data_IF_154290281830
#
_entry.id   IF_154290281830
#
_cell.length_a   1.000
_cell.length_b   1.000
_cell.length_c   1.000
_cell.angle_alpha   90.00
_cell.angle_beta   90.00
_cell.angle_gamma   90.00
#
_symmetry.space_group_name_H-M   'P 1'
#
loop_
_entity.id
_entity.type
_entity.pdbx_description
1 polymer ?
#
# COMPACT_ATOMS: atom_id res chain seq x y z
N UNK A 1 -4.05 56.35 -8.97
CA UNK A 1 -4.70 57.02 -7.64
C UNK A 1 -3.84 56.11 -6.27
N UNK A 2 -2.35 56.88 -5.96
CA UNK A 2 -1.41 55.91 -4.91
C UNK A 2 -2.28 56.23 -3.63
N UNK A 3 -1.61 55.71 -2.68
CA UNK A 3 -1.48 55.19 -1.40
C UNK A 3 -2.20 54.18 -0.91
N UNK A 4 -1.50 53.11 0.14
CA UNK A 4 -0.08 53.60 1.06
C UNK A 4 0.52 52.49 1.72
N UNK A 5 2.15 52.58 1.56
CA UNK A 5 2.86 51.91 2.28
C UNK A 5 2.93 51.75 3.74
N UNK A 6 2.45 50.55 4.15
CA UNK A 6 2.51 50.31 5.71
C UNK A 6 4.24 48.86 6.06
N UNK A 7 5.34 48.98 6.13
CA UNK A 7 5.89 48.08 6.53
C UNK A 7 6.02 47.94 7.77
N UNK A 8 5.79 46.00 7.91
CA UNK A 8 6.31 45.54 9.13
C UNK A 8 6.75 44.53 9.17
N UNK A 9 8.44 44.40 8.94
CA UNK A 9 9.29 43.72 9.19
C UNK A 9 9.29 42.79 10.90
N UNK A 10 8.90 41.59 10.92
CA UNK A 10 9.04 40.74 11.49
C UNK A 10 10.09 40.00 11.38
N UNK A 11 11.28 40.52 11.98
CA UNK A 11 12.65 39.72 12.40
C UNK A 11 12.32 38.43 12.83
N UNK A 12 12.38 37.58 11.98
CA UNK A 12 12.30 35.79 12.56
C UNK A 12 13.81 35.56 12.68
N UNK A 13 14.72 35.63 14.03
CA UNK A 13 15.95 35.32 13.99
C UNK A 13 15.98 33.76 14.60
N UNK A 14 16.45 32.89 13.24
CA UNK A 14 16.81 31.75 14.04
C UNK A 14 17.86 31.61 14.56
N UNK A 15 17.67 31.34 15.41
CA UNK A 15 18.98 30.81 16.60
C UNK A 15 20.08 29.31 15.93
N UNK A 16 20.30 29.92 15.06
CA UNK A 16 21.33 28.79 14.74
C UNK A 16 22.39 28.31 15.68
N UNK A 17 22.22 27.08 16.49
CA UNK A 17 22.76 26.24 17.05
C UNK A 17 24.17 25.51 16.56
N UNK A 18 25.12 26.31 16.82
CA UNK A 18 26.65 26.38 16.58
C UNK A 18 27.20 25.01 17.31
N UNK A 19 26.85 23.75 16.92
CA UNK A 19 27.65 22.94 17.39
C UNK A 19 28.72 22.21 17.12
N UNK A 20 29.80 22.79 17.03
CA UNK A 20 31.14 22.89 16.48
C UNK A 20 31.45 21.07 17.60
N UNK A 21 31.49 20.45 16.77
CA UNK A 21 32.10 18.85 17.15
C UNK A 21 32.42 18.21 15.51
N UNK A 22 34.09 18.78 15.79
CA UNK A 22 34.53 17.95 14.78
C UNK A 22 34.47 16.69 15.54
N UNK A 23 34.32 15.32 14.54
CA UNK A 23 34.61 13.96 14.59
C UNK A 23 33.51 13.45 13.50
N UNK A 24 34.55 12.73 12.55
CA UNK A 24 33.91 11.75 11.41
C UNK A 24 32.55 12.61 10.68
N UNK A 25 32.55 12.89 9.29
CA UNK A 25 31.75 12.89 8.49
C UNK A 25 30.95 11.20 8.53
N UNK A 26 30.84 10.78 9.04
CA UNK A 26 29.49 9.94 8.99
C UNK A 26 28.48 10.36 7.82
N UNK A 27 28.35 10.01 6.95
CA UNK A 27 27.12 9.49 6.07
C UNK A 27 26.02 9.99 7.21
N UNK A 28 25.18 11.08 7.32
CA UNK A 28 23.97 10.81 7.61
C UNK A 28 23.50 9.67 7.16
N UNK A 29 23.25 8.43 7.90
CA UNK A 29 22.61 7.52 7.56
C UNK A 29 21.44 7.53 7.31
N UNK A 30 21.14 7.96 5.78
CA UNK A 30 20.13 8.34 4.88
C UNK A 30 19.10 7.34 5.67
N UNK A 31 17.78 8.15 5.86
CA UNK A 31 16.75 7.52 6.86
C UNK A 31 16.28 6.24 5.90
N UNK A 32 16.62 5.25 6.13
CA UNK A 32 15.92 3.79 4.87
C UNK A 32 14.64 3.57 5.69
N UNK A 33 13.97 4.07 4.72
CA UNK A 33 12.31 3.45 4.65
C UNK A 33 11.62 1.77 4.85
N UNK A 34 12.35 0.88 4.35
CA UNK A 34 12.30 0.08 4.30
C UNK A 34 13.03 -1.24 5.40
N UNK A 35 12.58 -2.37 5.72
CA UNK A 35 12.76 -3.18 6.81
C UNK A 35 14.26 -3.97 6.08
N UNK A 36 15.50 -4.71 6.89
CA UNK A 36 16.43 -5.75 6.60
C UNK A 36 15.88 -7.19 5.68
N UNK A 37 14.39 -7.02 5.28
CA UNK A 37 13.60 -8.26 4.05
C UNK A 37 13.85 -9.41 4.70
N UNK A 38 12.76 -10.13 4.43
CA UNK A 38 12.57 -11.11 4.85
C UNK A 38 12.95 -13.17 4.35
N UNK A 39 13.30 -13.63 5.00
CA UNK A 39 13.55 -15.21 4.14
C UNK A 39 12.71 -15.74 3.22
N UNK A 40 11.50 -15.53 3.37
CA UNK A 40 10.62 -16.27 2.69
C UNK A 40 9.48 -14.93 2.07
N UNK A 41 8.75 -15.36 0.79
CA UNK A 41 7.67 -14.45 0.67
C UNK A 41 6.48 -14.77 2.29
N UNK A 42 6.22 -15.56 2.58
CA UNK A 42 5.17 -15.42 3.76
C UNK A 42 5.58 -14.52 4.83
N UNK A 43 6.80 -14.46 5.33
CA UNK A 43 7.45 -14.04 6.06
C UNK A 43 6.82 -12.52 6.24
N UNK A 44 7.36 -12.05 4.83
CA UNK A 44 7.29 -10.44 4.74
C UNK A 44 5.27 -10.06 5.10
N UNK A 45 5.17 -10.99 4.01
CA UNK A 45 3.66 -10.60 4.29
C UNK A 45 2.74 -10.71 6.08
N UNK A 46 3.47 -11.65 6.47
CA UNK A 46 3.14 -12.31 7.85
C UNK A 46 3.54 -11.00 8.61
N UNK A 47 4.62 -10.10 8.34
CA UNK A 47 5.01 -9.03 8.95
C UNK A 47 4.11 -8.04 8.80
N UNK A 48 3.54 -8.26 7.65
CA UNK A 48 2.24 -6.18 7.47
C UNK A 48 1.35 -6.72 8.16
N UNK A 49 0.97 -8.35 8.23
CA UNK A 49 -0.45 -8.73 8.69
C UNK A 49 -0.25 -8.18 10.24
N UNK A 50 1.19 -8.63 11.03
CA UNK A 50 0.90 -8.55 12.40
C UNK A 50 1.17 -6.98 12.55
N UNK A 51 1.98 -6.40 11.83
CA UNK A 51 2.35 -4.90 11.82
C UNK A 51 0.50 -4.24 12.19
N UNK A 52 -0.98 -4.52 11.57
CA UNK A 52 -2.24 -4.53 11.42
C UNK A 52 -2.91 -4.84 12.79
N UNK A 53 -2.64 -6.16 12.97
CA UNK A 53 -2.96 -6.97 14.24
C UNK A 53 -2.33 -6.01 15.49
N UNK A 54 -1.40 -5.92 15.35
CA UNK A 54 -0.29 -4.89 16.56
C UNK A 54 -0.77 -3.54 16.90
N UNK A 55 -1.82 -2.55 15.48
CA UNK A 55 -1.57 -1.52 15.41
C UNK A 55 -0.21 -0.98 15.45
N UNK A 56 0.79 -1.05 14.61
CA UNK A 56 1.97 -0.65 14.50
C UNK A 56 2.35 -0.81 13.33
N UNK A 57 1.95 0.76 12.26
CA UNK A 57 1.61 1.02 11.32
C UNK A 57 3.12 1.20 10.50
N UNK A 58 4.38 1.17 11.15
CA UNK A 58 5.62 1.07 11.04
C UNK A 58 6.09 0.04 11.01
N UNK A 59 5.49 -1.00 11.57
CA UNK A 59 5.91 -2.62 11.48
C UNK A 59 5.25 -3.31 9.62
N UNK A 60 3.84 -2.92 9.41
CA UNK A 60 3.52 -2.49 8.07
C UNK A 60 4.56 -2.15 7.16
N UNK A 61 5.02 -0.90 7.29
CA UNK A 61 5.59 -0.41 6.24
C UNK A 61 7.15 -1.19 6.22
N UNK A 62 7.62 -1.52 7.03
CA UNK A 62 9.02 -1.97 7.10
C UNK A 62 8.77 -3.17 5.86
N UNK A 63 7.33 -3.73 6.11
CA UNK A 63 8.29 -5.05 5.17
C UNK A 63 7.91 -5.13 3.65
N UNK A 64 7.80 -3.75 3.51
CA UNK A 64 7.92 -3.57 2.10
C UNK A 64 9.31 -3.12 1.57
N UNK A 65 9.64 -3.03 0.21
CA UNK A 65 11.23 -2.62 -0.29
C UNK A 65 10.76 -1.49 -0.78
N UNK A 66 10.94 -0.41 -0.28
CA UNK A 66 10.74 0.85 -1.13
C UNK A 66 11.96 1.18 -1.92
N UNK A 67 13.23 1.26 -1.31
CA UNK A 67 14.65 1.63 -1.57
C UNK A 67 15.10 0.49 -2.78
N UNK A 68 15.25 -0.85 -2.38
CA UNK A 68 15.46 -1.99 -3.29
C UNK A 68 14.78 -1.82 -4.67
N UNK A 69 13.55 -2.44 -3.98
CA UNK A 69 12.46 -2.10 -5.24
C UNK A 69 12.79 -0.91 -6.62
N UNK A 70 12.68 0.34 -6.00
CA UNK A 70 13.34 1.37 -6.62
C UNK A 70 14.40 1.14 -7.24
N UNK A 71 15.82 0.41 -6.86
CA UNK A 71 17.03 0.34 -7.60
C UNK A 71 16.97 -0.57 -8.71
N UNK A 72 15.85 -1.78 -8.52
CA UNK A 72 16.19 -2.71 -9.52
C UNK A 72 14.80 -2.59 -10.94
N UNK A 73 13.74 -1.63 -10.57
CA UNK A 73 12.82 -0.90 -11.67
C UNK A 73 13.06 -1.24 -12.98
N UNK A 74 12.74 -1.96 -13.80
CA UNK A 74 12.62 -2.04 -15.12
C UNK A 74 11.67 -1.15 -16.11
N UNK A 75 11.96 -0.22 -16.29
CA UNK A 75 11.42 0.73 -16.59
C UNK A 75 10.77 0.33 -18.10
N UNK A 76 11.28 -0.19 -19.12
CA UNK A 76 11.44 -0.51 -20.24
C UNK A 76 10.15 -1.93 -20.32
N UNK A 77 10.56 -2.53 -19.20
CA UNK A 77 9.25 -3.87 -18.97
C UNK A 77 7.93 -3.32 -18.78
N UNK A 78 7.91 -1.89 -17.55
CA UNK A 78 6.34 -1.35 -16.99
C UNK A 78 5.85 -0.88 -18.74
N UNK A 79 6.51 -0.42 -19.79
CA UNK A 79 6.41 0.56 -21.14
C UNK A 79 5.66 -0.61 -21.55
N UNK A 80 6.38 -1.33 -21.87
CA UNK A 80 6.34 -3.32 -22.58
C UNK A 80 4.94 -3.87 -22.25
N UNK A 81 4.33 -3.46 -21.17
CA UNK A 81 3.38 -3.88 -20.02
C UNK A 81 2.03 -3.52 -20.84
N UNK A 82 2.20 -2.41 -20.81
CA UNK A 82 1.19 -1.27 -21.18
C UNK A 82 0.80 -1.29 -23.10
N UNK A 83 1.93 -1.57 -23.18
CA UNK A 83 2.37 -0.95 -24.51
C UNK A 83 2.00 0.45 -25.18
N UNK A 84 2.46 1.60 -24.11
CA UNK A 84 1.76 2.67 -24.32
C UNK A 84 2.56 3.48 -22.87
N UNK A 85 2.68 4.79 -23.02
CA UNK A 85 2.75 5.54 -21.61
C UNK A 85 1.83 6.50 -21.17
N UNK A 86 1.45 6.35 -20.28
CA UNK A 86 0.32 6.95 -19.89
C UNK A 86 0.69 7.99 -18.70
N UNK A 87 0.73 9.39 -18.82
CA UNK A 87 1.71 10.95 -17.71
C UNK A 87 0.93 10.67 -17.25
N UNK A 88 -0.53 10.00 -16.95
CA UNK A 88 -1.34 10.00 -15.36
C UNK A 88 -1.18 9.20 -14.94
N UNK A 89 -0.83 7.85 -15.19
CA UNK A 89 -0.51 6.57 -14.35
C UNK A 89 0.72 7.26 -13.52
N UNK A 90 1.05 6.89 -12.15
CA UNK A 90 2.49 7.21 -11.29
C UNK A 90 3.30 5.81 -11.80
N UNK A 91 3.49 6.09 -13.42
CA UNK A 91 4.85 5.47 -13.74
C UNK A 91 6.18 5.53 -12.97
N UNK A 92 7.23 4.84 -12.45
CA UNK A 92 8.72 5.36 -11.44
C UNK A 92 9.42 5.59 -13.07
N UNK A 93 10.36 6.26 -12.66
CA UNK A 93 11.29 6.94 -13.60
C UNK A 93 12.39 5.79 -13.48
N UNK A 94 12.99 5.86 -15.00
CA UNK A 94 14.17 5.08 -14.91
C UNK A 94 14.87 4.78 -13.73
N UNK A 95 15.77 3.44 -13.23
CA UNK A 95 16.31 3.48 -11.94
C UNK A 95 17.95 3.54 -13.15
N UNK A 96 18.73 4.69 -14.03
CA UNK A 96 19.80 5.04 -14.14
C UNK A 96 20.43 5.83 -13.12
N UNK A 97 20.02 6.46 -12.23
CA UNK A 97 20.81 7.13 -11.34
C UNK A 97 19.84 7.71 -9.94
N UNK A 98 20.99 7.75 -8.85
CA UNK A 98 20.67 7.86 -7.82
C UNK A 98 19.42 9.16 -7.59
N UNK A 99 19.47 10.10 -7.94
CA UNK A 99 18.10 10.82 -7.99
C UNK A 99 16.76 10.41 -8.64
N UNK A 100 16.44 9.69 -9.31
CA UNK A 100 15.53 9.08 -9.90
C UNK A 100 15.39 8.13 -8.64
N UNK A 101 16.05 7.15 -8.69
CA UNK A 101 15.86 6.37 -7.62
C UNK A 101 15.33 6.91 -6.36
N UNK A 102 15.94 7.57 -5.53
CA UNK A 102 15.67 8.28 -4.47
C UNK A 102 13.63 8.99 -5.01
N UNK A 103 14.14 9.36 -5.52
CA UNK A 103 12.26 9.81 -6.02
C UNK A 103 11.35 8.66 -6.37
N UNK A 104 11.45 7.59 -6.95
CA UNK A 104 11.07 6.48 -7.20
C UNK A 104 10.92 5.93 -5.52
N UNK A 105 11.40 5.83 -5.18
CA UNK A 105 11.08 5.14 -3.35
C UNK A 105 10.42 6.04 -2.74
N UNK A 106 10.51 7.21 -2.66
CA UNK A 106 9.32 8.43 -2.29
C UNK A 106 8.50 8.06 -2.54
N UNK A 107 8.44 8.33 -4.22
CA UNK A 107 6.56 7.69 -4.81
C UNK A 107 6.30 6.57 -4.41
N UNK A 108 6.44 5.38 -4.33
CA UNK A 108 6.24 4.42 -4.06
C UNK A 108 5.79 4.33 -2.69
N UNK A 109 6.57 4.85 -1.72
CA UNK A 109 5.93 4.53 -0.29
C UNK A 109 4.60 5.73 -0.27
N UNK A 110 5.00 6.91 -1.09
CA UNK A 110 3.49 7.62 -0.67
C UNK A 110 2.36 7.27 -1.22
N UNK A 111 2.58 6.31 -2.40
CA UNK A 111 1.26 5.62 -3.51
C UNK A 111 0.99 4.61 -2.25
N UNK A 112 1.75 3.73 -1.43
CA UNK A 112 0.96 2.88 -0.62
C UNK A 112 0.66 2.73 0.63
N UNK A 113 1.49 3.88 1.54
CA UNK A 113 0.73 4.65 2.46
C UNK A 113 -0.42 4.89 2.36
N UNK A 114 -0.93 6.33 1.16
CA UNK A 114 -1.95 6.59 1.00
C UNK A 114 -2.98 5.70 0.67
N UNK A 115 -2.78 4.10 -0.30
CA UNK A 115 -3.76 3.51 -0.14
C UNK A 115 -3.69 2.63 1.16
N UNK A 116 -2.84 2.41 2.17
CA UNK A 116 -3.23 1.78 3.03
C UNK A 116 -3.73 2.74 4.08
N UNK A 117 -3.71 4.19 4.15
CA UNK A 117 -4.91 4.77 5.16
C UNK A 117 -5.86 5.07 4.46
N UNK A 118 -5.95 5.15 3.52
CA UNK A 118 -7.51 4.93 2.57
C UNK A 118 -7.96 3.60 3.24
N UNK A 119 -7.70 2.90 2.96
CA UNK A 119 -8.01 1.18 3.41
C UNK A 119 -8.33 1.28 5.05
N UNK A 120 -7.85 1.76 5.96
CA UNK A 120 -8.07 1.82 7.36
C UNK A 120 -9.13 2.67 7.50
N UNK A 121 -9.07 3.87 6.97
CA UNK A 121 -9.88 4.84 6.89
C UNK A 121 -11.52 4.19 6.57
N UNK A 122 -11.55 3.54 5.46
CA UNK A 122 -12.64 3.12 4.98
C UNK A 122 -13.03 2.18 5.62
N UNK A 123 -12.56 1.58 6.21
CA UNK A 123 -12.82 0.11 7.10
C UNK A 123 -13.65 0.56 7.92
N UNK A 124 -12.59 1.74 8.62
CA UNK A 124 -13.76 2.08 9.85
C UNK A 124 -14.92 3.30 9.57
N UNK A 125 -15.13 3.27 8.83
CA UNK A 125 -15.81 4.10 8.53
C UNK A 125 -16.85 3.55 7.69
N UNK A 126 -16.62 2.27 6.96
CA UNK A 126 -17.54 1.76 6.04
C UNK A 126 -19.03 1.55 5.89
N UNK A 127 -20.28 2.04 6.65
CA UNK A 127 -21.30 1.59 6.76
C UNK A 127 -22.23 3.32 7.06
N UNK A 128 -21.00 3.98 7.03
CA UNK A 128 -21.75 5.20 7.58
C UNK A 128 -21.22 6.54 6.09
N UNK A 129 -20.17 5.96 5.65
CA UNK A 129 -19.67 6.65 4.12
C UNK A 129 -19.84 5.61 2.92
N UNK A 130 -20.40 6.22 1.88
CA UNK A 130 -20.53 5.98 0.49
C UNK A 130 -18.88 6.40 -0.27
N UNK A 131 -18.44 5.62 -0.99
CA UNK A 131 -17.20 5.61 -1.43
C UNK A 131 -16.42 6.66 -2.72
N UNK A 132 -16.45 7.57 -2.52
CA UNK A 132 -15.91 8.21 -4.11
C UNK A 132 -17.32 9.48 -4.02
N UNK A 133 -18.29 9.93 -2.99
CA UNK A 133 -19.23 10.73 -2.41
C UNK A 133 -18.82 11.95 -1.78
N UNK A 134 -18.81 12.96 -2.13
CA UNK A 134 -18.71 14.14 -1.25
C UNK A 134 -19.46 14.45 0.15
N UNK A 135 -19.13 14.75 0.91
CA UNK A 135 -20.20 14.35 2.35
C UNK A 135 -20.20 15.90 2.73
N UNK A 136 -20.98 16.68 2.45
CA UNK A 136 -21.73 18.19 2.85
C UNK A 136 -21.32 18.36 4.17
N UNK A 137 -20.68 18.77 4.96
CA UNK A 137 -20.65 19.48 6.05
C UNK A 137 -21.18 20.75 5.85
N UNK A 138 -22.37 21.20 6.63
CA UNK A 138 -23.03 22.23 6.11
C UNK A 138 -23.14 23.43 7.84
N UNK A 139 -22.67 22.83 9.02
CA UNK A 139 -23.10 23.22 10.38
C UNK A 139 -21.86 21.99 11.72
N UNK A 140 -22.17 23.19 11.82
CA UNK A 140 -21.85 22.30 13.23
C UNK A 140 -22.00 21.08 13.90
N UNK A 141 -23.16 20.63 13.57
CA UNK A 141 -24.22 19.22 13.80
C UNK A 141 -23.69 18.25 12.85
N UNK A 142 -24.34 18.68 11.62
CA UNK A 142 -23.40 17.44 10.39
C UNK A 142 -21.59 17.18 10.63
N UNK A 143 -20.83 18.44 10.81
CA UNK A 143 -19.66 17.69 11.91
C UNK A 143 -19.34 17.29 12.65
N UNK A 144 -20.20 17.24 13.93
CA UNK A 144 -20.36 16.32 14.92
C UNK A 144 -20.50 14.73 14.72
N UNK A 145 -21.69 14.93 13.83
CA UNK A 145 -22.48 13.63 13.31
C UNK A 145 -20.57 12.76 12.48
N UNK A 146 -20.57 13.89 11.67
CA UNK A 146 -19.17 12.57 10.76
C UNK A 146 -18.27 12.66 11.84
N UNK A 147 -17.64 13.18 12.80
CA UNK A 147 -16.50 13.17 13.56
C UNK A 147 -16.88 11.83 14.27
N UNK A 148 -18.44 11.58 14.99
CA UNK A 148 -18.44 10.57 16.12
C UNK A 148 -18.73 9.61 14.81
N UNK A 149 -18.19 9.21 13.58
CA UNK A 149 -17.86 7.67 12.66
C UNK A 149 -16.80 7.35 13.38
N UNK A 150 -15.57 8.33 13.63
CA UNK A 150 -14.24 7.73 14.08
C UNK A 150 -14.70 7.00 15.98
N UNK A 151 -15.73 7.27 16.45
CA UNK A 151 -16.03 6.82 17.93
C UNK A 151 -16.64 5.71 18.02
N UNK A 152 -16.01 4.68 17.02
CA UNK A 152 -16.36 3.33 16.65
C UNK A 152 -15.07 2.48 17.02
N UNK A 153 -15.20 1.32 17.83
CA UNK A 153 -13.89 0.29 18.33
C UNK A 153 -14.29 -0.24 17.20
N UNK A 154 -14.51 -0.39 15.71
CA UNK A 154 -13.99 -1.02 14.54
C UNK A 154 -12.90 -1.51 14.45
N UNK A 155 -11.96 -0.59 14.25
CA UNK A 155 -10.27 -0.69 14.44
C UNK A 155 -9.90 -1.64 15.42
N UNK A 156 -10.91 -2.24 16.96
CA UNK A 156 -10.22 -3.17 17.55
C UNK A 156 -10.22 -4.77 16.47
N UNK A 157 -11.05 -4.71 15.10
CA UNK A 157 -10.98 -6.25 14.63
C UNK A 157 -10.00 -6.64 14.07
N UNK A 158 -8.54 -5.33 13.91
CA UNK A 158 -7.40 -5.59 13.37
C UNK A 158 -6.92 -6.42 14.56
N UNK A 159 -6.63 -6.04 15.92
CA UNK A 159 -5.99 -6.96 17.00
C UNK A 159 -6.78 -8.38 17.27
N UNK A 160 -8.20 -8.48 16.19
CA UNK A 160 -8.48 -9.71 16.72
C UNK A 160 -7.80 -10.97 15.28
N UNK A 161 -7.53 -10.49 14.33
CA UNK A 161 -6.61 -11.41 13.22
C UNK A 161 -5.69 -12.38 14.29
N UNK A 162 -6.15 -13.90 13.86
CA UNK A 162 -5.64 -14.22 14.39
C UNK A 162 -5.37 -15.81 13.40
N UNK A 163 -5.46 -17.40 13.45
CA UNK A 163 -4.70 -18.45 12.60
C UNK A 163 -4.60 -17.81 11.02
N UNK A 164 -3.41 -17.11 10.71
CA UNK A 164 -3.10 -16.33 9.18
C UNK A 164 -2.47 -17.92 8.93
N UNK A 165 -2.54 -18.04 7.38
CA UNK A 165 -2.88 -19.20 6.88
C UNK A 165 -2.72 -18.52 5.05
N UNK A 166 -2.14 -19.72 4.28
CA UNK A 166 -1.39 -18.93 3.20
C UNK A 166 -2.36 -20.29 2.69
N UNK A 167 -2.99 -19.86 1.27
CA UNK A 167 -3.36 -20.79 0.44
C UNK A 167 -2.81 -20.41 -1.15
N UNK A 168 -3.38 -21.44 -2.14
CA UNK A 168 -2.79 -21.21 -3.28
C UNK A 168 -3.64 -19.87 -3.65
N UNK A 169 -3.47 -19.30 -5.01
CA UNK A 169 -3.79 -18.97 -5.60
C UNK A 169 -5.27 -19.55 -6.17
N UNK A 170 -4.97 -20.69 -7.05
CA UNK A 170 -6.23 -21.42 -7.36
C UNK A 170 -7.21 -21.78 -6.51
N UNK A 171 -6.81 -22.00 -5.27
CA UNK A 171 -7.97 -21.92 -3.91
C UNK A 171 -8.89 -20.70 -3.58
N UNK A 172 -8.10 -19.94 -4.02
CA UNK A 172 -9.10 -18.01 -3.96
C UNK A 172 -10.13 -17.84 -5.47
N UNK A 173 -8.92 -18.20 -6.72
CA UNK A 173 -9.59 -17.72 -7.70
C UNK A 173 -10.61 -18.22 -8.17
N UNK A 174 -10.53 -19.97 -7.75
CA UNK A 174 -11.64 -21.00 -8.47
C UNK A 174 -12.28 -20.60 -9.64
N UNK A 175 -13.58 -20.12 -9.99
CA UNK A 175 -13.99 -19.98 -11.62
C UNK A 175 -13.61 -18.77 -12.38
N UNK A 176 -13.17 -17.82 -11.54
CA UNK A 176 -12.78 -16.77 -11.67
C UNK A 176 -11.60 -16.53 -12.66
N UNK A 177 -10.77 -17.30 -12.92
CA UNK A 177 -9.50 -17.52 -14.06
C UNK A 177 -8.94 -19.36 -13.73
N UNK A 178 -8.64 -19.50 -14.89
CA UNK A 178 -7.73 -20.56 -14.91
C UNK A 178 -6.31 -20.12 -14.44
N UNK A 179 -5.69 -21.46 -14.27
CA UNK A 179 -4.05 -21.45 -13.53
C UNK A 179 -2.81 -20.79 -14.74
N UNK A 180 -3.77 -21.33 -16.05
CA UNK A 180 -2.65 -20.88 -17.20
C UNK A 180 -3.07 -19.67 -17.62
N UNK A 181 -4.15 -19.04 -17.61
CA UNK A 181 -4.42 -17.32 -18.01
C UNK A 181 -3.76 -16.75 -16.75
N UNK A 182 -3.76 -17.09 -15.76
CA UNK A 182 -3.01 -16.25 -14.81
C UNK A 182 -1.89 -16.29 -14.65
N UNK A 183 -1.24 -17.52 -14.91
CA UNK A 183 0.82 -17.72 -15.06
C UNK A 183 0.96 -16.99 -16.04
N UNK A 184 0.39 -17.02 -17.27
CA UNK A 184 0.53 -16.07 -18.46
C UNK A 184 0.74 -14.32 -18.09
N UNK A 185 -0.23 -14.19 -17.52
CA UNK A 185 -0.77 -13.01 -16.68
C UNK A 185 0.54 -12.29 -15.92
N UNK A 186 0.84 -13.31 -14.38
CA UNK A 186 1.65 -12.75 -14.15
C UNK A 186 2.47 -12.65 -14.48
N UNK A 187 3.16 -13.18 -15.54
CA UNK A 187 5.09 -12.81 -16.07
C UNK A 187 4.99 -11.78 -16.67
N UNK A 188 4.06 -11.37 -17.37
CA UNK A 188 3.75 -9.96 -18.21
C UNK A 188 3.45 -9.19 -16.84
N UNK A 189 2.70 -8.71 -16.20
CA UNK A 189 2.48 -8.14 -14.83
C UNK A 189 3.73 -7.78 -13.91
N UNK A 190 4.45 -9.14 -13.97
CA UNK A 190 5.67 -8.69 -12.79
C UNK A 190 7.32 -8.22 -13.10
N UNK A 191 7.25 -8.53 -14.32
CA UNK A 191 8.72 -8.16 -15.11
C UNK A 191 8.92 -6.83 -14.70
N UNK A 192 8.32 -5.82 -14.32
CA UNK A 192 8.84 -4.45 -14.01
C UNK A 192 9.28 -3.91 -12.71
N UNK A 193 8.90 -5.14 -11.85
CA UNK A 193 9.58 -4.85 -10.96
C UNK A 193 11.38 -5.38 -10.38
N UNK A 194 11.53 -5.88 -11.86
CA UNK A 194 13.25 -6.12 -11.57
C UNK A 194 13.75 -7.20 -10.55
N UNK A 195 12.88 -8.11 -10.37
CA UNK A 195 13.27 -8.71 -8.73
C UNK A 195 13.43 -10.49 -9.56
N UNK A 196 14.53 -10.95 -8.63
CA UNK A 196 14.84 -12.62 -8.96
C UNK A 196 13.46 -13.68 -9.13
N UNK A 197 12.65 -13.21 -8.13
CA UNK A 197 11.11 -13.96 -8.47
C UNK A 197 10.00 -13.00 -7.70
N UNK A 198 9.11 -13.10 -8.32
CA UNK A 198 7.87 -12.26 -8.14
C UNK A 198 6.65 -13.42 -7.86
N UNK A 199 5.41 -13.14 -6.73
CA UNK A 199 4.18 -14.13 -6.33
C UNK A 199 3.40 -13.53 -5.98
N UNK A 200 2.28 -13.81 -6.36
CA UNK A 200 1.07 -12.99 -5.58
C UNK A 200 0.73 -13.92 -4.02
N UNK A 201 0.99 -13.76 -3.01
CA UNK A 201 0.05 -14.34 -2.01
C UNK A 201 -1.15 -14.18 -1.79
N UNK A 202 -2.12 -15.48 -1.30
CA UNK A 202 -3.40 -15.65 -0.43
C UNK A 202 -3.34 -15.51 1.19
N UNK A 203 -3.43 -14.74 1.71
CA UNK A 203 -3.02 -14.41 2.98
C UNK A 203 -4.91 -14.34 3.56
N UNK A 204 -4.80 -15.51 4.34
CA UNK A 204 -6.28 -15.34 5.00
C UNK A 204 -6.10 -15.66 6.70
N UNK A 205 -7.15 -15.12 7.15
CA UNK A 205 -7.41 -15.30 8.65
C UNK A 205 -8.34 -15.01 9.72
N UNK A 206 -8.38 -15.33 10.63
CA UNK A 206 -9.80 -15.47 10.87
C UNK A 206 -10.06 -14.18 12.14
N UNK A 207 -11.38 -12.99 12.37
CA UNK A 207 -11.74 -12.73 12.47
C UNK A 207 -13.05 -12.40 13.11
N UNK A 208 -12.75 -12.77 14.37
CA UNK A 208 -14.15 -13.36 15.49
C UNK A 208 -14.62 -14.30 14.25
N UNK A 209 -15.92 -14.25 13.70
CA UNK A 209 -16.98 -14.90 12.87
C UNK A 209 -16.69 -14.50 10.92
N UNK A 210 -15.87 -13.24 10.90
CA UNK A 210 -15.57 -12.83 9.61
C UNK A 210 -13.91 -13.59 9.38
N UNK A 211 -13.66 -13.76 8.05
CA UNK A 211 -11.93 -13.95 7.21
C UNK A 211 -12.01 -12.38 7.28
N UNK A 212 -10.27 -12.10 7.22
CA UNK A 212 -9.35 -11.25 6.91
C UNK A 212 -8.62 -12.13 5.85
N UNK A 213 -8.81 -11.20 4.39
CA UNK A 213 -8.11 -11.41 2.97
C UNK A 213 -7.30 -10.15 2.85
N UNK A 214 -6.26 -11.12 2.67
CA UNK A 214 -4.85 -10.13 1.86
C UNK A 214 -3.95 -10.22 1.06
N UNK A 215 -4.14 -9.94 -0.20
CA UNK A 215 -3.83 -10.36 -1.56
C UNK A 215 -2.10 -9.71 -2.08
N UNK A 216 -1.20 -9.79 -1.23
CA UNK A 216 -0.06 -8.51 -1.93
C UNK A 216 0.72 -9.49 -2.94
N UNK A 217 1.59 -8.58 -3.90
CA UNK A 217 2.40 -8.85 -4.58
C UNK A 217 3.86 -9.03 -3.98
N UNK A 218 4.50 -9.70 -3.50
CA UNK A 218 5.98 -10.27 -2.88
C UNK A 218 6.63 -10.48 -3.98
N UNK A 219 8.16 -9.93 -3.56
CA UNK A 219 8.90 -9.76 -4.51
C UNK A 219 10.09 -10.49 -3.53
N UNK A 220 11.12 -11.47 -4.63
CA UNK A 220 12.65 -11.85 -4.15
C UNK A 220 13.48 -10.93 -4.78
N UNK A 221 14.76 -10.37 -3.91
CA UNK A 221 15.83 -9.89 -4.47
C UNK A 221 17.01 -10.40 -3.38
N UNK A 222 17.89 -11.04 -4.49
CA UNK A 222 18.53 -11.77 -3.83
C UNK A 222 18.04 -12.88 -2.79
N UNK A 223 18.44 -13.00 -1.83
CA UNK A 223 18.25 -13.79 -0.32
C UNK A 223 17.07 -13.21 0.24
N UNK A 224 16.57 -12.28 -0.21
CA UNK A 224 15.36 -11.42 1.07
C UNK A 224 14.13 -11.40 0.26
N UNK A 225 12.93 -11.29 0.80
CA UNK A 225 11.80 -11.05 0.52
C UNK A 225 11.04 -10.03 0.87
N UNK A 226 9.96 -9.28 -0.45
CA UNK A 226 9.55 -8.29 1.04
C UNK A 226 8.11 -8.10 0.32
N UNK A 227 7.47 -7.13 0.39
CA UNK A 227 6.16 -7.17 -0.22
C UNK A 227 6.59 -5.90 -0.85
N UNK A 228 6.18 -5.49 -2.17
CA UNK A 228 6.05 -4.83 -3.36
C UNK A 228 4.90 -3.96 -3.89
N UNK A 229 3.86 -4.19 -3.65
CA UNK A 229 2.39 -4.29 -3.56
C UNK A 229 1.12 -4.50 -2.60
N UNK A 230 0.82 -3.92 -2.18
CA UNK A 230 0.13 -4.02 -0.95
C UNK A 230 -1.51 -4.95 -2.17
N UNK A 231 -1.60 -5.02 -3.37
CA UNK A 231 -2.46 -5.28 -4.25
C UNK A 231 -1.61 -6.42 -5.53
N UNK A 232 -2.37 -7.38 -5.71
CA UNK A 232 -1.98 -8.18 -6.71
C UNK A 232 -3.08 -8.80 -8.05
N UNK A 233 -2.49 -9.40 -8.67
CA UNK A 233 -3.03 -10.28 -9.59
C UNK A 233 -4.21 -10.87 -9.15
N UNK A 234 -4.21 -11.51 -7.93
CA UNK A 234 -5.08 -11.61 -7.08
C UNK A 234 -6.37 -11.11 -6.87
N UNK A 235 -6.03 -9.88 -6.57
CA UNK A 235 -7.01 -9.09 -6.30
C UNK A 235 -7.85 -8.57 -7.42
N UNK A 236 -6.68 -8.10 -8.52
CA UNK A 236 -7.54 -7.99 -9.70
C UNK A 236 -8.42 -8.74 -10.14
N UNK A 237 -8.32 -9.93 -10.57
CA UNK A 237 -9.68 -11.34 -10.89
C UNK A 237 -10.67 -11.40 -9.67
N UNK A 238 -10.57 -10.89 -9.01
CA UNK A 238 -11.70 -10.79 -7.56
C UNK A 238 -12.07 -9.81 -7.32
N UNK A 239 -11.74 -8.95 -8.39
CA UNK A 239 -12.72 -7.28 -8.45
C UNK A 239 -12.55 -6.38 -7.32
N UNK A 240 -11.36 -6.70 -6.33
CA UNK A 240 -11.33 -6.05 -4.90
C UNK A 240 -11.03 -4.34 -5.87
N UNK A 241 -11.57 -3.67 -4.72
CA UNK A 241 -11.39 -2.10 -4.94
C UNK A 241 -9.47 -1.59 -4.71
N UNK A 242 -8.84 -1.27 -5.89
CA UNK A 242 -8.25 -0.66 -5.81
C UNK A 242 -7.22 0.04 -4.14
N UNK A 243 -8.53 0.85 -3.91
CA UNK A 243 -7.94 1.13 -2.45
C UNK A 243 -8.08 0.53 -1.12
N UNK A 244 -8.21 -0.80 -1.43
CA UNK A 244 -8.95 -1.67 -0.23
C UNK A 244 -7.88 -2.96 -0.61
N UNK A 245 -6.58 -3.24 -0.05
CA UNK A 245 -5.88 -3.95 -0.14
C UNK A 245 -6.28 -5.13 0.75
N UNK A 246 -7.18 -5.02 1.98
CA UNK A 246 -7.65 -6.03 2.37
C UNK A 246 -8.71 -5.88 2.65
N UNK A 247 -9.58 -6.82 2.84
CA UNK A 247 -10.82 -7.39 3.00
C UNK A 247 -11.06 -7.94 4.52
N UNK A 248 -12.09 -7.44 5.54
CA UNK A 248 -12.77 -8.39 6.61
C UNK A 248 -14.67 -8.60 6.56
N UNK A 249 -14.69 -9.58 5.82
CA UNK A 249 -15.89 -9.86 5.56
C UNK A 249 -16.17 -11.28 6.43
N UNK A 250 -17.72 -11.75 6.07
CA UNK A 250 -18.13 -13.10 6.24
C UNK A 250 -18.43 -13.35 4.71
N UNK A 251 -17.88 -12.75 3.41
CA UNK A 251 -18.14 -13.12 2.46
C UNK A 251 -17.09 -14.11 1.88
N UNK A 252 -17.58 -14.63 0.91
CA UNK A 252 -15.79 -15.68 0.21
C UNK A 252 -15.37 -14.56 -1.51
N UNK A 253 -14.23 -14.72 -1.52
CA UNK A 253 -14.02 -14.41 -3.13
C UNK A 253 -14.90 -14.67 -3.82
N UNK A 254 -15.39 -15.71 -3.85
CA UNK A 254 -16.64 -16.46 -4.84
C UNK A 254 -17.82 -14.97 -5.15
N UNK A 255 -18.10 -14.54 -3.77
CA UNK A 255 -19.23 -13.61 -3.98
C UNK A 255 -19.37 -12.44 -3.99
N UNK A 256 -17.52 -12.08 -4.38
CA UNK A 256 -17.49 -10.76 -4.89
C UNK A 256 -17.58 -10.69 -6.17
N UNK A 257 -17.65 -11.13 -7.27
CA UNK A 257 -16.96 -11.72 -8.82
C UNK A 257 -19.06 -11.37 -9.16
N UNK A 258 -19.71 -12.47 -8.53
CA UNK A 258 -21.19 -12.42 -9.11
C UNK A 258 -22.35 -11.08 -8.66
N UNK A 259 -21.33 -10.11 -7.81
CA UNK A 259 -22.55 -8.98 -7.19
C UNK A 259 -22.68 -8.42 -8.46
N UNK A 260 -21.73 -7.97 -9.38
CA UNK A 260 -21.70 -7.07 -10.47
C UNK A 260 -22.12 -7.20 -11.41
N UNK A 261 -23.02 -8.81 -11.65
CA UNK A 261 -23.84 -9.14 -12.68
C UNK A 261 -24.75 -8.73 -12.66
N UNK A 262 -25.80 -8.37 -11.27
CA UNK A 262 -27.23 -7.95 -10.99
C UNK A 262 -27.31 -6.93 -10.52
N UNK A 263 -26.61 -5.62 -11.30
CA UNK A 263 -26.58 -4.34 -11.12
C UNK A 263 -26.93 -3.56 -12.96
N UNK A 264 -26.44 -4.89 -13.76
CA UNK A 264 -27.06 -4.01 -15.08
C UNK A 264 -28.36 -3.56 -15.43
#
# INVERSE_FOLDING_TARGET
MKFFRGAVAAVLTCTLLTGCGLNGAGRSSEAKYEGDGFKTAEAAATSFVEGLRDLDYNKMLKSYAWETQAEHYKYESELDRFDSFIPTMPVQMPSDNDFYISANASGLQSIECRRLYCSIAYYLMKDDVEKGMVIPLKDEESMNDFLSIYDNERYKDFTKIKNLRFVSPEEVLGDACSMDEYNEKAQINYEHYGADEVVSLAALADVGDKTFYYFPTVARYGDKWYVVSSWSLISSYLQMDAYTPFKITNETPKDWINKQDNEE
#
